data_IF_072854933294
#
_entry.id   IF_072854933294
#
_cell.length_a   1.000
_cell.length_b   1.000
_cell.length_c   1.000
_cell.angle_alpha   90.00
_cell.angle_beta   90.00
_cell.angle_gamma   90.00
#
_symmetry.space_group_name_H-M   'P 1'
#
loop_
_entity.id
_entity.type
_entity.pdbx_description
1 polymer ?
#
# COMPACT_ATOMS: atom_id res chain seq x y z
N UNK A 1 9.16 19.94 9.46
CA UNK A 1 10.70 20.03 8.70
C UNK A 1 10.53 20.04 6.87
N UNK A 2 10.96 20.90 6.45
CA UNK A 2 10.93 20.86 4.47
C UNK A 2 12.20 20.97 4.04
N UNK A 3 12.56 19.62 3.31
CA UNK A 3 13.55 19.35 2.53
C UNK A 3 13.43 19.65 1.10
N UNK A 4 13.68 20.28 0.20
CA UNK A 4 13.19 20.07 -1.25
C UNK A 4 14.63 20.69 -2.00
N UNK A 5 15.14 20.12 -3.03
CA UNK A 5 16.00 20.09 -4.06
C UNK A 5 16.59 18.58 -4.26
N UNK A 6 17.78 18.70 -4.82
CA UNK A 6 18.07 17.13 -5.30
C UNK A 6 19.06 16.77 -3.71
N UNK A 7 19.34 15.33 -3.53
CA UNK A 7 20.67 14.89 -3.27
C UNK A 7 20.55 15.09 -1.78
N UNK A 8 19.31 15.29 -1.16
CA UNK A 8 19.19 15.42 0.80
C UNK A 8 19.37 14.42 1.18
N UNK A 9 19.89 14.40 2.43
CA UNK A 9 20.03 13.26 2.77
C UNK A 9 19.40 14.04 4.46
N UNK A 10 18.43 12.54 4.99
CA UNK A 10 18.42 12.47 6.35
C UNK A 10 18.46 11.46 6.63
N UNK A 11 19.41 11.26 7.79
CA UNK A 11 19.20 9.85 8.27
C UNK A 11 19.54 10.18 10.17
N UNK A 12 18.72 8.80 10.46
CA UNK A 12 18.84 8.40 12.38
C UNK A 12 18.41 9.28 13.09
N UNK A 13 17.47 10.73 12.56
CA UNK A 13 17.04 11.50 13.13
C UNK A 13 15.23 11.42 13.64
N UNK A 14 15.21 11.82 14.90
CA UNK A 14 14.09 12.00 15.62
C UNK A 14 12.87 12.87 15.67
N UNK A 15 12.01 12.72 14.82
CA UNK A 15 11.11 13.90 14.33
C UNK A 15 10.05 13.68 15.97
N UNK A 16 9.44 14.58 16.49
CA UNK A 16 8.04 14.20 17.15
C UNK A 16 7.89 15.56 17.70
N UNK A 17 6.31 15.55 18.52
CA UNK A 17 5.64 16.02 19.09
C UNK A 17 5.56 17.51 17.82
N UNK A 18 5.10 17.31 16.54
CA UNK A 18 4.98 18.26 15.58
C UNK A 18 3.36 18.75 15.11
N UNK A 19 3.42 19.79 15.40
CA UNK A 19 1.98 20.39 15.58
C UNK A 19 1.25 20.37 14.10
N UNK A 20 2.05 20.20 12.84
CA UNK A 20 1.31 20.10 11.72
C UNK A 20 2.37 18.72 11.18
N UNK A 21 2.47 18.84 9.77
CA UNK A 21 3.67 17.12 9.33
C UNK A 21 4.93 17.15 9.66
N UNK A 22 5.55 16.20 9.74
CA UNK A 22 6.86 15.72 10.18
C UNK A 22 7.68 16.45 9.70
N UNK A 23 7.93 15.86 8.39
CA UNK A 23 8.96 16.03 7.03
C UNK A 23 7.90 16.18 5.84
N UNK A 24 8.45 17.24 5.03
CA UNK A 24 7.74 17.58 3.55
C UNK A 24 9.02 17.37 2.57
N UNK A 25 9.31 16.40 1.87
CA UNK A 25 10.40 15.95 1.30
C UNK A 25 10.17 16.35 -0.49
N UNK A 26 10.26 16.99 -0.97
CA UNK A 26 10.66 17.57 -2.79
C UNK A 26 11.97 17.33 -3.16
N UNK A 27 11.97 17.17 -4.84
CA UNK A 27 12.85 17.33 -5.57
C UNK A 27 12.87 16.83 -6.89
N UNK A 28 13.96 16.60 -7.66
CA UNK A 28 14.02 16.30 -9.04
C UNK A 28 12.87 16.91 -10.20
N UNK A 29 12.91 16.77 -11.02
CA UNK A 29 12.22 17.07 -12.62
C UNK A 29 11.07 16.41 -12.94
N UNK A 30 10.02 16.16 -12.44
CA UNK A 30 8.78 15.46 -13.26
C UNK A 30 8.45 15.37 -14.69
N UNK A 31 8.48 16.76 -15.26
CA UNK A 31 8.40 17.21 -16.61
C UNK A 31 9.34 16.08 -17.28
N UNK A 32 10.85 16.09 -16.96
CA UNK A 32 11.57 14.84 -17.27
C UNK A 32 11.98 13.77 -17.14
N UNK A 33 11.60 13.21 -16.01
CA UNK A 33 11.67 12.87 -15.11
C UNK A 33 12.98 12.38 -14.72
N UNK A 34 13.74 13.32 -14.40
CA UNK A 34 15.07 13.45 -13.39
C UNK A 34 14.54 13.47 -12.13
N UNK A 35 15.70 12.35 -11.62
CA UNK A 35 15.45 12.00 -10.00
C UNK A 35 16.01 13.17 -9.07
N UNK A 36 15.83 12.76 -7.91
CA UNK A 36 16.09 13.64 -7.00
C UNK A 36 17.09 13.27 -6.00
N UNK A 37 17.07 11.86 -6.69
CA UNK A 37 18.05 11.21 -5.65
C UNK A 37 18.39 11.48 -4.00
N UNK A 38 17.06 11.60 -3.45
CA UNK A 38 17.36 12.45 -2.16
C UNK A 38 16.75 11.09 -1.34
N UNK A 39 17.99 10.75 -0.04
CA UNK A 39 17.35 9.63 0.93
C UNK A 39 16.69 10.49 2.12
N UNK A 40 15.96 9.25 3.04
CA UNK A 40 15.30 9.09 4.65
C UNK A 40 15.39 8.13 4.96
N UNK A 41 16.32 7.71 5.43
CA UNK A 41 16.58 6.39 5.90
C UNK A 41 17.22 6.60 7.50
N UNK A 42 16.32 5.69 8.19
CA UNK A 42 16.68 5.30 9.73
C UNK A 42 16.29 6.28 10.23
N UNK A 43 15.02 7.32 9.97
CA UNK A 43 14.47 7.92 10.98
C UNK A 43 13.31 7.41 11.83
N UNK A 44 13.07 8.60 13.09
CA UNK A 44 12.12 7.82 13.81
C UNK A 44 11.07 9.23 14.17
N UNK A 45 9.91 9.10 13.46
CA UNK A 45 8.50 9.68 13.08
C UNK A 45 7.66 9.38 13.33
N UNK A 46 6.97 10.24 14.69
CA UNK A 46 6.50 10.05 15.80
C UNK A 46 5.26 11.52 16.29
N UNK A 47 4.01 11.15 16.95
CA UNK A 47 3.76 12.22 17.88
C UNK A 47 3.16 13.65 16.46
N UNK A 48 2.95 13.40 15.30
CA UNK A 48 2.64 14.35 14.26
C UNK A 48 1.34 14.56 14.33
N UNK A 49 0.79 15.56 13.58
CA UNK A 49 -0.61 15.90 13.47
C UNK A 49 -1.19 16.68 15.27
N UNK A 50 -0.39 17.27 16.17
CA UNK A 50 -0.96 17.63 17.25
C UNK A 50 -1.69 18.58 16.89
N UNK A 51 -2.01 19.27 16.32
CA UNK A 51 -2.99 20.53 15.96
C UNK A 51 -4.01 20.39 15.01
N UNK A 52 -2.97 20.11 13.61
CA UNK A 52 -3.58 19.57 12.42
C UNK A 52 -3.80 18.44 12.56
N UNK A 53 -4.86 17.46 12.72
CA UNK A 53 -5.39 16.29 12.83
C UNK A 53 -5.57 15.56 11.34
N UNK A 54 -5.26 16.25 10.64
CA UNK A 54 -5.57 15.71 8.87
C UNK A 54 -4.73 16.39 8.07
N UNK A 55 -4.39 15.76 6.78
CA UNK A 55 -3.39 15.94 6.27
C UNK A 55 -2.09 16.35 6.28
N UNK A 56 -1.55 16.23 7.41
CA UNK A 56 -0.58 16.27 8.50
C UNK A 56 0.02 15.11 8.38
N UNK A 57 0.98 15.05 7.52
CA UNK A 57 1.27 13.41 7.44
C UNK A 57 3.15 13.50 8.18
N UNK A 58 3.48 12.01 8.71
CA UNK A 58 4.88 12.23 9.07
C UNK A 58 5.43 12.54 8.10
N UNK A 59 5.69 11.92 6.60
CA UNK A 59 6.42 12.18 5.36
C UNK A 59 5.31 12.62 4.44
N UNK A 60 5.52 14.11 3.83
CA UNK A 60 4.91 14.28 2.49
C UNK A 60 5.73 14.26 1.29
N UNK A 61 5.66 13.53 0.97
CA UNK A 61 6.54 13.15 -0.40
C UNK A 61 6.26 13.52 -1.84
N UNK A 62 6.76 14.60 -2.40
CA UNK A 62 6.89 15.02 -3.97
C UNK A 62 7.89 15.44 -4.94
N UNK A 63 7.62 15.19 -6.11
CA UNK A 63 8.49 15.51 -7.10
C UNK A 63 9.09 13.96 -8.14
N UNK A 64 10.14 13.32 -7.92
CA UNK A 64 10.80 12.40 -8.85
C UNK A 64 12.03 11.57 -8.35
N UNK A 65 11.58 10.38 -7.61
CA UNK A 65 13.14 9.59 -7.61
C UNK A 65 13.61 10.45 -5.89
N UNK A 66 12.86 10.07 -4.82
CA UNK A 66 13.00 10.22 -3.74
C UNK A 66 13.00 8.73 -2.79
N UNK A 67 13.31 8.63 -1.91
CA UNK A 67 13.68 7.23 -1.42
C UNK A 67 13.43 7.41 0.43
N UNK A 68 12.19 6.65 0.56
CA UNK A 68 12.18 6.67 1.86
C UNK A 68 12.41 5.33 2.63
N UNK A 69 13.33 5.46 3.24
CA UNK A 69 13.55 3.41 3.77
C UNK A 69 13.75 3.62 5.06
N UNK A 70 13.59 2.25 5.82
CA UNK A 70 14.19 2.05 7.31
C UNK A 70 13.64 3.11 7.75
N UNK A 71 12.80 3.27 7.81
CA UNK A 71 11.52 4.48 8.79
C UNK A 71 10.60 3.50 9.63
N UNK A 72 10.65 4.20 11.53
CA UNK A 72 9.91 4.46 12.00
C UNK A 72 8.80 5.23 11.99
N UNK A 73 7.45 5.14 11.63
CA UNK A 73 6.54 6.11 11.99
C UNK A 73 5.46 5.21 12.38
N UNK A 74 4.76 6.49 13.56
CA UNK A 74 3.43 5.62 14.64
C UNK A 74 3.48 6.92 15.08
N UNK A 75 2.29 6.87 16.08
CA UNK A 75 0.97 7.53 16.82
C UNK A 75 1.09 8.58 16.32
N UNK A 76 -0.16 8.81 15.60
CA UNK A 76 -0.41 10.00 14.70
C UNK A 76 -1.96 9.79 14.48
N UNK A 77 -3.19 10.85 13.99
CA UNK A 77 -4.01 10.89 14.24
C UNK A 77 -4.58 10.50 12.69
N UNK A 78 -3.79 10.93 11.57
CA UNK A 78 -3.90 10.95 10.08
C UNK A 78 -3.01 10.16 9.48
N UNK A 79 -2.23 9.94 8.45
CA UNK A 79 -1.30 9.32 7.50
C UNK A 79 0.45 9.21 7.73
N UNK A 80 0.88 8.14 7.58
CA UNK A 80 2.05 8.11 7.31
C UNK A 80 2.94 8.84 6.32
N UNK A 81 2.51 8.75 5.29
CA UNK A 81 2.87 8.97 4.01
C UNK A 81 1.88 9.12 3.60
N UNK A 82 1.79 11.05 2.87
CA UNK A 82 1.39 11.42 1.62
C UNK A 82 1.94 11.36 0.81
N UNK A 83 1.90 11.06 -0.34
CA UNK A 83 2.99 11.32 -1.71
C UNK A 83 1.78 11.57 -2.85
N UNK A 84 2.53 11.97 -3.64
CA UNK A 84 2.75 12.56 -5.24
C UNK A 84 3.84 12.49 -6.04
N UNK A 85 3.73 11.99 -7.61
CA UNK A 85 5.06 12.15 -7.91
C UNK A 85 5.63 10.90 -8.99
N UNK A 86 6.71 10.73 -8.85
CA UNK A 86 7.11 9.76 -9.62
C UNK A 86 8.30 9.03 -9.37
N UNK A 87 8.53 7.45 -9.37
CA UNK A 87 9.63 7.04 -9.32
C UNK A 87 10.51 7.12 -7.71
N UNK A 88 9.06 7.02 -6.89
CA UNK A 88 9.60 7.10 -5.67
C UNK A 88 10.03 5.49 -4.58
N UNK A 89 10.96 5.46 -4.06
CA UNK A 89 11.16 4.48 -3.15
C UNK A 89 11.10 4.20 -1.82
N UNK A 90 9.77 3.53 -1.46
CA UNK A 90 9.22 3.07 0.40
C UNK A 90 9.41 1.99 0.47
N UNK A 91 10.70 1.67 1.09
CA UNK A 91 11.11 0.33 1.28
C UNK A 91 11.12 0.54 3.30
N UNK A 92 11.33 -0.91 3.48
CA UNK A 92 11.57 -1.40 4.76
C UNK A 92 11.07 -0.46 5.81
N UNK A 93 10.12 0.41 5.63
CA UNK A 93 9.51 1.13 6.97
C UNK A 93 8.65 0.25 7.72
N UNK A 94 8.70 0.83 9.13
CA UNK A 94 7.41 0.20 9.74
C UNK A 94 6.36 1.46 10.29
N UNK A 95 5.61 1.21 9.83
CA UNK A 95 4.43 2.07 10.55
C UNK A 95 3.50 1.32 11.06
N UNK A 96 3.08 1.68 12.10
CA UNK A 96 1.87 1.35 13.16
C UNK A 96 1.14 2.83 14.12
N UNK A 97 0.20 2.33 14.54
CA UNK A 97 -1.01 3.30 15.44
C UNK A 97 -1.05 4.53 14.30
N UNK A 98 -1.16 4.22 13.50
CA UNK A 98 -1.31 6.13 12.39
C UNK A 98 -2.65 5.36 12.17
N UNK A 99 -3.47 6.72 11.71
CA UNK A 99 -5.01 6.67 11.74
C UNK A 99 -5.93 6.87 12.97
N UNK A 100 -4.76 7.18 13.91
CA UNK A 100 -6.22 7.17 14.86
C UNK A 100 -7.11 8.11 15.23
N UNK A 101 -7.63 8.90 14.66
CA UNK A 101 -8.67 9.67 14.51
C UNK A 101 -9.78 9.79 13.27
N UNK A 102 -9.09 9.35 12.31
CA UNK A 102 -9.50 9.42 10.84
C UNK A 102 -9.54 8.07 10.01
N UNK A 103 -10.79 7.61 9.59
CA UNK A 103 -11.55 6.95 8.70
C UNK A 103 -11.12 7.25 7.29
N UNK A 104 -11.68 6.46 6.20
CA UNK A 104 -11.49 6.73 4.57
C UNK A 104 -9.93 7.30 4.41
N UNK A 105 -8.82 6.67 4.95
CA UNK A 105 -7.82 7.22 5.08
C UNK A 105 -6.19 6.16 4.93
N UNK A 106 -5.26 6.14 4.21
CA UNK A 106 -4.45 4.98 4.18
C UNK A 106 -3.10 5.33 5.04
N UNK A 107 -2.57 4.47 5.41
CA UNK A 107 -1.30 4.53 6.57
C UNK A 107 -0.37 5.24 5.17
N UNK A 108 -0.12 5.17 3.92
CA UNK A 108 -0.03 5.51 2.85
C UNK A 108 -0.79 5.64 1.64
N UNK A 109 -0.86 7.01 1.54
CA UNK A 109 -2.17 7.46 0.41
C UNK A 109 -1.43 8.37 -0.62
N UNK A 110 -1.84 8.12 -2.15
CA UNK A 110 -1.88 8.95 -3.12
C UNK A 110 -3.37 8.54 -3.88
N UNK A 111 -3.73 9.62 -4.44
CA UNK A 111 -4.69 9.53 -5.37
C UNK A 111 -5.18 10.93 -6.47
N UNK A 112 -6.03 10.27 -7.31
CA UNK A 112 -6.67 11.69 -7.99
C UNK A 112 -5.40 11.96 -9.27
N UNK A 113 -4.64 10.97 -9.60
CA UNK A 113 -3.39 11.66 -10.25
C UNK A 113 -3.01 10.33 -11.51
N UNK A 114 -2.83 10.07 -12.85
CA UNK A 114 -2.52 9.46 -13.37
C UNK A 114 -0.96 9.25 -13.61
N UNK A 115 -0.63 10.60 -12.99
CA UNK A 115 0.75 10.99 -13.65
C UNK A 115 1.94 10.20 -12.53
N UNK A 116 0.97 9.43 -11.13
CA UNK A 116 1.61 9.41 -9.94
C UNK A 116 2.24 7.99 -10.46
N UNK A 117 3.78 7.62 -11.23
CA UNK A 117 3.78 6.42 -11.44
C UNK A 117 5.28 6.20 -11.86
N UNK A 118 5.64 4.94 -11.41
CA UNK A 118 6.68 4.15 -10.89
C UNK A 118 7.36 4.40 -10.04
N UNK A 119 6.55 4.29 -9.41
CA UNK A 119 6.68 4.62 -7.26
C UNK A 119 6.74 3.13 -6.82
N UNK A 120 7.58 2.43 -5.74
CA UNK A 120 7.97 1.04 -5.57
C UNK A 120 7.96 0.88 -3.84
N UNK A 121 6.67 0.73 -3.64
CA UNK A 121 6.23 0.11 -1.95
C UNK A 121 6.92 -1.29 -1.92
N UNK A 122 7.79 -1.36 -1.13
CA UNK A 122 8.58 -3.16 -1.48
C UNK A 122 8.61 -3.09 0.08
N UNK A 123 8.84 -4.27 0.58
CA UNK A 123 9.27 -4.78 2.08
C UNK A 123 9.02 -3.78 3.16
N UNK A 124 8.00 -3.38 3.46
CA UNK A 124 7.35 -2.64 4.68
C UNK A 124 6.47 -3.65 5.32
N UNK A 125 6.63 -3.10 6.52
CA UNK A 125 5.81 -3.30 7.35
C UNK A 125 4.74 -2.75 8.09
N UNK A 126 3.50 -2.41 7.48
CA UNK A 126 2.38 -1.81 8.62
C UNK A 126 1.25 -2.83 9.12
N UNK A 127 1.33 -1.94 10.21
CA UNK A 127 0.32 -3.10 10.98
C UNK A 127 -0.17 -2.21 12.50
N UNK A 128 -1.12 -2.73 13.11
CA UNK A 128 -1.99 -2.19 14.28
C UNK A 128 -2.26 -0.68 13.88
N UNK A 129 -3.25 -0.39 12.67
CA UNK A 129 -4.01 1.17 12.35
C UNK A 129 -5.00 1.08 12.96
N UNK A 130 -5.72 2.60 13.25
CA UNK A 130 -6.52 2.81 13.90
C UNK A 130 -6.85 2.63 15.03
N UNK A 131 -7.90 3.56 16.05
CA UNK A 131 -7.85 3.22 17.24
C UNK A 131 -8.08 1.98 17.92
N UNK A 132 -7.76 1.55 19.18
CA UNK A 132 -7.90 0.58 19.37
C UNK A 132 -8.97 -0.06 19.77
N UNK A 133 -9.25 -1.40 19.16
CA UNK A 133 -11.00 -1.48 19.63
C UNK A 133 -11.24 -1.31 18.17
N UNK A 134 -11.66 -0.29 16.99
CA UNK A 134 -12.04 0.10 16.08
C UNK A 134 -11.32 -0.16 14.83
N UNK A 135 -11.72 -1.38 14.26
CA UNK A 135 -11.48 -1.44 12.85
C UNK A 135 -12.37 -0.45 11.59
N UNK A 136 -12.01 1.32 12.43
CA UNK A 136 -12.50 1.58 10.85
C UNK A 136 -11.93 1.51 9.97
N UNK A 137 -12.81 2.67 8.99
CA UNK A 137 -12.69 2.20 7.60
C UNK A 137 -10.88 2.75 7.15
N UNK A 138 -10.06 2.17 7.44
CA UNK A 138 -8.55 2.96 7.49
C UNK A 138 -7.58 2.06 6.69
N UNK A 139 -6.67 1.72 5.73
CA UNK A 139 -5.90 1.18 4.98
C UNK A 139 -4.56 1.43 5.05
N UNK A 140 -3.87 0.34 5.16
CA UNK A 140 -2.27 0.11 4.85
C UNK A 140 -1.86 0.61 3.55
N UNK A 141 -2.26 0.84 2.42
CA UNK A 141 -1.98 1.42 1.07
C UNK A 141 -3.17 1.77 0.23
N UNK A 142 -3.91 3.33 0.41
CA UNK A 142 -4.62 3.36 -0.85
C UNK A 142 -4.02 4.26 -2.05
N UNK A 143 -4.39 3.99 -3.04
CA UNK A 143 -4.71 3.91 -4.15
C UNK A 143 -5.75 4.55 -4.79
N UNK A 144 -5.95 5.96 -4.13
CA UNK A 144 -7.52 6.42 -4.45
C UNK A 144 -7.38 7.29 -5.77
N UNK A 145 -9.29 7.01 -6.04
CA UNK A 145 -9.88 7.86 -7.01
C UNK A 145 -8.98 7.81 -8.51
N UNK A 146 -8.28 6.60 -8.76
CA UNK A 146 -8.27 6.16 -10.20
C UNK A 146 -6.69 6.24 -10.17
N UNK A 147 -6.00 6.52 -9.36
CA UNK A 147 -4.14 6.68 -8.81
C UNK A 147 -3.71 5.45 -9.70
N UNK A 148 -2.80 5.62 -10.46
CA UNK A 148 -2.06 4.52 -11.45
C UNK A 148 -0.66 4.44 -11.09
N UNK A 149 -0.05 3.21 -11.54
CA UNK A 149 1.43 2.64 -11.58
C UNK A 149 2.34 2.25 -10.65
N UNK A 150 1.52 2.00 -9.39
CA UNK A 150 2.65 1.86 -8.09
C UNK A 150 2.87 0.33 -8.08
N UNK A 151 3.95 -0.31 -7.68
CA UNK A 151 4.33 -1.39 -7.42
C UNK A 151 4.02 -1.48 -6.14
N UNK A 152 3.33 -2.78 -5.56
CA UNK A 152 3.53 -3.32 -4.89
C UNK A 152 3.91 -4.41 -4.02
N UNK A 153 5.42 -4.80 -3.68
CA UNK A 153 5.79 -6.27 -3.75
C UNK A 153 6.83 -6.09 -2.28
N UNK A 154 5.95 -7.50 -2.00
CA UNK A 154 6.95 -8.34 -0.63
C UNK A 154 6.27 -7.47 0.78
N UNK A 155 5.19 -6.85 0.76
CA UNK A 155 5.06 -5.98 2.35
C UNK A 155 4.35 -7.01 2.91
N UNK A 156 4.13 -6.65 4.33
CA UNK A 156 3.69 -7.41 5.49
C UNK A 156 2.56 -6.41 5.94
N UNK A 157 1.30 -6.61 5.49
CA UNK A 157 0.04 -5.90 6.43
C UNK A 157 -0.79 -6.58 7.74
N UNK A 158 -0.23 -6.39 8.53
CA UNK A 158 -0.86 -7.37 9.80
C UNK A 158 -2.10 -6.59 10.69
N UNK A 159 -3.01 -7.47 11.10
CA UNK A 159 -3.83 -6.31 12.11
C UNK A 159 -4.74 -4.97 11.78
N UNK A 160 -4.91 -4.98 10.87
CA UNK A 160 -5.35 -3.70 10.02
C UNK A 160 -6.77 -3.77 9.31
N UNK A 161 -7.92 -2.76 9.28
CA UNK A 161 -8.74 -2.58 8.84
C UNK A 161 -8.86 -3.30 7.33
N UNK A 162 -8.11 -2.27 6.25
CA UNK A 162 -7.87 -3.01 5.25
C UNK A 162 -6.30 -3.27 4.50
N UNK A 163 -5.57 -3.92 4.05
CA UNK A 163 -4.46 -4.21 3.63
C UNK A 163 -4.09 -3.21 2.63
N UNK A 164 -4.78 -3.00 1.44
CA UNK A 164 -4.79 -2.36 0.09
C UNK A 164 -6.00 -2.21 -0.34
N UNK A 165 -6.02 -0.95 -0.74
CA UNK A 165 -7.27 -0.09 -1.53
C UNK A 165 -7.01 0.02 -2.82
N UNK A 166 -7.40 0.06 -3.81
CA UNK A 166 -7.30 0.37 -5.24
C UNK A 166 -8.34 1.23 -5.93
N UNK A 167 -8.93 2.22 -5.82
CA UNK A 167 -10.22 3.13 -5.40
C UNK A 167 -10.19 2.94 -7.28
N UNK A 168 -10.37 2.29 -8.12
CA UNK A 168 -10.86 2.77 -9.49
C UNK A 168 -9.26 2.58 -10.65
N UNK A 169 -8.14 2.45 -9.81
CA UNK A 169 -7.00 2.83 -10.44
C UNK A 169 -6.50 1.41 -11.07
N UNK A 170 -5.62 1.57 -12.08
CA UNK A 170 -4.53 0.88 -13.00
C UNK A 170 -3.33 1.07 -12.72
N UNK A 171 -2.72 -0.45 -13.64
CA UNK A 171 -1.26 -0.37 -13.24
C UNK A 171 -0.48 -0.81 -12.04
N UNK A 172 -1.38 -1.28 -11.00
CA UNK A 172 -0.77 -1.64 -9.64
C UNK A 172 -0.60 -2.89 -9.85
N UNK A 173 0.82 -3.96 -9.97
CA UNK A 173 0.97 -4.72 -9.76
C UNK A 173 1.05 -5.25 -7.93
N UNK A 174 0.54 -6.05 -7.83
CA UNK A 174 0.02 -6.60 -6.51
C UNK A 174 0.76 -8.21 -5.93
N UNK A 175 2.14 -8.27 -5.62
CA UNK A 175 2.54 -9.09 -5.43
C UNK A 175 3.65 -9.69 -3.91
N UNK A 176 3.31 -10.81 -4.35
CA UNK A 176 4.40 -11.51 -3.08
C UNK A 176 4.09 -10.72 -1.91
N UNK A 177 3.25 -10.76 -1.25
CA UNK A 177 2.74 -9.51 0.00
C UNK A 177 2.05 -10.87 1.02
N UNK A 178 2.19 -10.09 2.10
CA UNK A 178 1.36 -11.29 3.34
C UNK A 178 0.69 -10.42 4.18
N UNK A 179 -0.89 -10.94 3.80
CA UNK A 179 -1.81 -9.93 4.71
C UNK A 179 -2.07 -11.11 6.34
N UNK A 180 -2.17 -10.42 7.09
CA UNK A 180 -2.34 -11.44 8.07
C UNK A 180 -3.17 -10.25 8.82
N UNK A 181 -4.24 -11.14 9.28
CA UNK A 181 -5.79 -10.48 10.51
C UNK A 181 -6.23 -9.43 9.96
N UNK A 182 -6.18 -9.18 9.08
CA UNK A 182 -6.93 -7.69 8.32
C UNK A 182 -8.64 -8.33 8.47
N UNK A 183 -9.26 -7.06 8.36
CA UNK A 183 -10.69 -7.37 8.36
C UNK A 183 -10.49 -7.39 6.70
N UNK A 184 -10.17 -6.93 6.14
CA UNK A 184 -10.10 -7.19 4.45
C UNK A 184 -8.72 -7.28 3.77
N UNK A 185 -8.50 -8.35 3.12
CA UNK A 185 -7.37 -8.40 2.64
C UNK A 185 -6.78 -7.13 1.84
N UNK A 186 -7.61 -7.02 0.99
CA UNK A 186 -7.33 -5.97 -0.66
C UNK A 186 -8.79 -5.72 -0.71
N UNK A 187 -8.79 -4.66 -1.78
CA UNK A 187 -9.77 -4.17 -2.57
C UNK A 187 -9.34 -3.48 -3.73
N UNK A 188 -10.40 -3.93 -5.05
CA UNK A 188 -9.80 -3.38 -6.32
C UNK A 188 -11.54 -2.84 -6.61
N UNK A 189 -11.72 -0.89 -6.30
CA UNK A 189 -12.89 -1.05 -7.11
C UNK A 189 -13.34 -0.49 -8.61
N UNK A 190 -14.74 -0.20 -9.02
CA UNK A 190 -14.87 0.52 -9.59
C UNK A 190 -15.12 1.79 -10.02
N UNK A 191 -14.74 2.41 -9.02
CA UNK A 191 -15.43 4.01 -9.16
C UNK A 191 -15.13 4.91 -10.20
N UNK A 192 -14.42 4.74 -10.98
CA UNK A 192 -13.77 5.09 -13.08
C UNK A 192 -15.01 4.55 -13.16
N UNK A 193 -15.67 3.89 -12.96
CA UNK A 193 -16.93 3.43 -14.09
C UNK A 193 -18.04 4.08 -13.21
N UNK A 194 -18.20 3.89 -11.91
CA UNK A 194 -19.70 4.34 -11.69
C UNK A 194 -20.02 5.46 -10.75
N UNK A 195 -18.75 6.16 -10.15
CA UNK A 195 -18.84 7.76 -10.46
C UNK A 195 -18.69 8.52 -11.06
N UNK A 196 -18.81 10.12 -11.08
CA UNK A 196 -18.57 11.17 -11.99
C UNK A 196 -18.08 11.71 -12.02
N UNK A 197 -16.76 11.58 -11.13
CA UNK A 197 -15.69 12.21 -10.96
C UNK A 197 -14.53 12.16 -11.76
N UNK A 198 -14.36 11.18 -12.82
CA UNK A 198 -12.80 10.73 -12.74
C UNK A 198 -12.34 11.22 -14.24
N UNK A 199 -13.29 12.09 -14.84
CA UNK A 199 -12.46 12.94 -16.22
C UNK A 199 -12.50 14.77 -15.71
N UNK A 200 -12.00 15.71 -16.70
CA UNK A 200 -11.84 16.97 -16.53
C UNK A 200 -13.15 17.82 -16.41
N UNK A 201 -14.29 17.02 -16.98
CA UNK A 201 -15.27 17.74 -17.27
C UNK A 201 -15.88 17.42 -16.06
N UNK A 202 -16.54 18.75 -14.92
CA UNK A 202 -17.09 18.37 -14.00
C UNK A 202 -18.63 18.49 -13.95
N UNK A 203 -19.27 17.35 -13.96
CA UNK A 203 -20.70 17.23 -13.55
C UNK A 203 -20.84 17.62 -12.06
N UNK A 204 -21.83 18.73 -11.62
CA UNK A 204 -21.65 19.08 -10.37
C UNK A 204 -20.83 19.60 -9.55
N UNK A 205 -20.08 20.08 -9.86
CA UNK A 205 -18.62 20.64 -9.58
C UNK A 205 -17.62 20.29 -8.95
N UNK A 206 -17.20 18.78 -9.14
CA UNK A 206 -16.34 18.15 -8.50
C UNK A 206 -15.64 17.22 -10.03
N UNK A 207 -14.67 17.34 -10.00
CA UNK A 207 -13.55 16.50 -11.08
C UNK A 207 -12.25 16.32 -10.81
N UNK A 208 -12.25 14.98 -10.85
CA UNK A 208 -10.09 14.37 -10.39
C UNK A 208 -9.27 15.03 -11.76
N UNK A 209 -9.70 15.61 -12.55
CA UNK A 209 -9.01 16.22 -13.61
C UNK A 209 -8.00 15.64 -14.00
N UNK A 210 -8.41 14.11 -14.01
CA UNK A 210 -6.93 12.95 -14.71
C UNK A 210 -6.20 13.54 -15.85
N UNK A 211 -7.15 13.60 -16.91
CA UNK A 211 -6.31 13.37 -18.11
C UNK A 211 -6.20 14.89 -18.49
N UNK A 212 -6.52 16.19 -17.78
CA UNK A 212 -5.81 17.48 -17.70
C UNK A 212 -4.60 18.24 -16.68
N UNK A 213 -4.72 16.98 -15.74
CA UNK A 213 -3.47 16.51 -15.44
C UNK A 213 -2.36 16.07 -16.26
N UNK A 214 -2.63 14.89 -17.07
CA UNK A 214 -1.60 13.93 -17.72
C UNK A 214 -1.22 15.17 -18.85
N UNK A 215 -2.05 15.25 -19.47
CA UNK A 215 -2.03 16.65 -20.71
C UNK A 215 -0.63 17.67 -19.82
N UNK A 216 -0.54 17.96 -18.86
CA UNK A 216 0.19 19.01 -18.33
C UNK A 216 1.89 18.79 -18.18
N UNK A 217 1.73 17.50 -18.06
CA UNK A 217 3.29 16.75 -18.29
C UNK A 217 3.17 16.14 -19.59
N UNK A 218 2.63 16.42 -20.50
CA UNK A 218 2.74 15.90 -21.71
C UNK A 218 3.05 14.31 -22.10
N UNK A 219 2.18 13.55 -21.40
CA UNK A 219 2.17 12.32 -21.33
C UNK A 219 1.96 11.04 -22.38
N UNK A 220 1.25 12.08 -23.58
CA UNK A 220 1.63 10.97 -25.06
C UNK A 220 2.80 11.43 -25.83
N UNK A 221 3.46 12.25 -25.39
CA UNK A 221 4.83 12.15 -26.18
C UNK A 221 6.32 12.24 -25.18
N UNK A 222 6.90 12.29 -25.74
CA UNK A 222 8.54 12.45 -25.44
C UNK A 222 9.10 11.34 -24.53
N UNK A 223 9.45 11.84 -22.87
CA UNK A 223 10.06 10.73 -21.97
C UNK A 223 9.27 10.34 -21.25
N UNK A 224 7.82 10.71 -21.26
CA UNK A 224 6.63 10.56 -20.79
C UNK A 224 6.01 9.21 -21.61
N UNK A 225 5.90 9.47 -23.11
CA UNK A 225 5.45 8.36 -23.28
C UNK A 225 6.33 7.14 -23.50
N UNK A 226 7.50 7.43 -23.70
CA UNK A 226 8.44 6.35 -23.50
C UNK A 226 8.45 5.36 -22.00
N UNK A 227 8.19 6.41 -21.26
CA UNK A 227 8.36 5.76 -20.18
C UNK A 227 7.25 5.14 -19.32
N UNK A 228 6.17 5.69 -19.71
CA UNK A 228 5.08 5.14 -19.24
C UNK A 228 3.81 4.70 -20.76
N UNK A 229 4.41 3.86 -21.38
CA UNK A 229 3.91 3.86 -22.72
C UNK A 229 2.09 3.41 -22.58
N UNK A 230 1.91 2.81 -22.04
CA UNK A 230 0.04 2.53 -21.15
C UNK A 230 -0.27 3.61 -20.48
N UNK A 231 0.05 4.71 -19.89
CA UNK A 231 -0.47 5.81 -19.80
C UNK A 231 -0.51 6.44 -21.09
N UNK A 232 0.32 6.58 -21.84
CA UNK A 232 0.46 7.54 -23.07
C UNK A 232 -0.81 7.28 -24.34
N UNK A 233 -1.22 6.01 -24.26
CA UNK A 233 -2.61 5.37 -24.77
C UNK A 233 -3.83 5.26 -23.78
N UNK A 234 -3.76 5.59 -22.38
CA UNK A 234 -4.48 5.67 -21.67
C UNK A 234 -6.37 5.80 -22.03
N UNK A 235 -6.48 6.70 -22.71
CA UNK A 235 -7.98 6.94 -23.51
C UNK A 235 -8.09 6.58 -24.47
N UNK A 236 -7.30 5.70 -25.39
CA UNK A 236 -7.47 4.80 -26.41
C UNK A 236 -7.92 2.99 -25.42
N UNK A 237 -7.99 2.79 -24.07
CA UNK A 237 -7.55 1.45 -23.96
C UNK A 237 -8.34 1.50 -22.25
N UNK A 238 -9.80 2.04 -22.57
CA UNK A 238 -10.88 1.83 -20.98
C UNK A 238 -10.19 2.47 -20.16
N UNK A 239 -10.47 3.99 -19.92
CA UNK A 239 -9.61 4.65 -18.91
C UNK A 239 -10.26 4.56 -17.26
N UNK A 240 -11.19 4.28 -17.86
CA UNK A 240 -12.31 4.30 -16.40
C UNK A 240 -12.10 2.99 -15.83
N UNK A 241 -11.83 1.38 -16.44
CA UNK A 241 -11.79 0.64 -16.13
C UNK A 241 -10.53 0.02 -14.78
N UNK A 242 -10.41 -0.20 -13.91
CA UNK A 242 -9.02 -0.67 -13.09
C UNK A 242 -8.48 -1.68 -13.50
N UNK A 243 -8.08 -1.79 -14.74
CA UNK A 243 -6.98 -2.56 -15.56
C UNK A 243 -5.62 -2.83 -15.22
N UNK A 244 -4.97 -4.26 -15.56
CA UNK A 244 -3.51 -4.13 -15.14
C UNK A 244 -3.81 -4.33 -14.01
N UNK A 245 -4.28 -4.78 -13.06
CA UNK A 245 -3.71 -5.11 -11.28
C UNK A 245 -3.90 -6.21 -11.30
N UNK A 246 -2.25 -7.22 -11.90
CA UNK A 246 -2.20 -8.43 -11.16
C UNK A 246 -2.29 -8.81 -9.94
N UNK A 247 -2.77 -9.98 -9.16
CA UNK A 247 -2.86 -10.17 -7.41
C UNK A 247 -2.09 -11.38 -7.92
N UNK A 248 -0.64 -11.72 -7.51
CA UNK A 248 -0.19 -12.98 -7.91
C UNK A 248 0.88 -13.13 -6.48
N UNK A 249 0.36 -14.48 -6.05
CA UNK A 249 1.95 -15.04 -4.98
C UNK A 249 1.82 -14.28 -4.06
N UNK A 250 0.53 -13.89 -3.10
CA UNK A 250 0.59 -13.19 -2.10
C UNK A 250 -0.18 -14.44 -0.84
N UNK A 251 0.22 -13.72 0.31
CA UNK A 251 -0.21 -14.87 1.16
C UNK A 251 -0.95 -13.95 2.47
N UNK A 252 -2.92 -14.71 2.26
CA UNK A 252 -3.34 -13.65 3.32
C UNK A 252 -3.61 -15.05 3.91
N UNK A 253 -4.16 -14.55 5.65
CA UNK A 253 -3.90 -15.32 6.66
C UNK A 253 -4.85 -14.69 7.49
N UNK A 254 -5.59 -15.42 8.29
CA UNK A 254 -6.61 -15.48 9.18
C UNK A 254 -7.36 -13.83 8.47
N UNK A 255 -7.41 -13.47 7.86
CA UNK A 255 -8.43 -11.99 7.05
C UNK A 255 -10.26 -12.46 7.78
N UNK A 256 -10.74 -11.27 8.09
CA UNK A 256 -12.03 -11.94 8.65
C UNK A 256 -13.45 -11.59 7.90
N UNK A 257 -13.14 -11.02 6.87
CA UNK A 257 -14.78 -10.68 6.03
C UNK A 257 -14.11 -10.79 4.93
N UNK A 258 -13.00 -10.33 4.15
CA UNK A 258 -13.32 -10.62 2.87
C UNK A 258 -11.23 -10.52 2.52
N UNK A 259 -10.96 -11.78 1.49
CA UNK A 259 -9.37 -11.87 1.30
C UNK A 259 -9.38 -11.06 -0.17
N UNK A 260 -10.03 -10.56 -1.11
CA UNK A 260 -10.32 -9.81 -2.03
C UNK A 260 -11.80 -9.21 -2.08
N UNK A 261 -11.84 -8.17 -2.11
CA UNK A 261 -13.07 -7.37 -2.03
C UNK A 261 -13.07 -6.66 -4.05
N UNK A 262 -13.58 -7.28 -5.13
CA UNK A 262 -14.00 -6.66 -6.26
C UNK A 262 -15.36 -6.14 -6.49
N UNK A 263 -14.87 -5.16 -7.28
CA UNK A 263 -16.49 -3.98 -7.54
C UNK A 263 -17.30 -4.96 -8.46
N UNK A 264 -18.96 -4.74 -8.33
CA UNK A 264 -19.67 -5.44 -9.17
C UNK A 264 -19.48 -5.22 -10.51
N UNK A 265 -19.19 -4.23 -10.96
CA UNK A 265 -19.22 -4.18 -12.59
C UNK A 265 -17.60 -4.25 -13.12
N UNK A 266 -16.40 -5.31 -12.12
CA UNK A 266 -15.24 -5.19 -12.45
C UNK A 266 -15.07 -5.82 -13.75
N UNK A 267 -14.67 -5.71 -14.49
CA UNK A 267 -14.71 -6.14 -16.06
C UNK A 267 -13.63 -7.63 -16.36
N UNK A 268 -14.39 -8.60 -15.81
CA UNK A 268 -13.39 -9.68 -15.64
C UNK A 268 -12.84 -10.93 -16.53
N UNK A 269 -13.55 -9.95 -17.62
CA UNK A 269 -12.95 -10.27 -18.91
C UNK A 269 -11.51 -9.79 -19.39
N UNK A 270 -11.52 -8.51 -19.20
CA UNK A 270 -10.28 -7.96 -19.07
C UNK A 270 -9.35 -7.60 -18.14
N UNK A 271 -9.43 -7.92 -16.92
CA UNK A 271 -8.90 -8.07 -15.40
C UNK A 271 -7.38 -8.72 -15.78
N UNK A 272 -6.28 -7.99 -15.05
CA UNK A 272 -5.04 -8.79 -15.11
C UNK A 272 -5.30 -10.21 -14.39
N UNK A 273 -3.99 -10.93 -14.03
CA UNK A 273 -4.56 -12.04 -13.92
C UNK A 273 -4.59 -11.89 -12.00
N UNK A 274 -5.32 -12.99 -11.66
CA UNK A 274 -5.32 -12.78 -9.79
C UNK A 274 -5.13 -14.73 -9.91
N UNK A 275 -4.03 -15.04 -9.30
CA UNK A 275 -3.32 -15.82 -9.65
C UNK A 275 -2.30 -16.48 -8.48
N UNK A 276 -2.29 -18.24 -8.38
CA UNK A 276 -0.93 -18.26 -7.55
C UNK A 276 -1.34 -17.83 -5.90
N UNK A 277 -2.25 -17.59 -5.14
CA UNK A 277 -2.43 -16.49 -4.22
C UNK A 277 -3.01 -17.55 -3.30
N UNK A 278 -2.48 -17.67 -1.90
CA UNK A 278 -2.83 -18.59 -0.94
C UNK A 278 -4.01 -18.07 0.10
N UNK A 279 -4.42 -18.73 0.66
CA UNK A 279 -5.65 -18.39 1.88
C UNK A 279 -5.30 -19.61 2.91
N UNK A 280 -4.47 -18.84 4.33
CA UNK A 280 -4.73 -19.88 5.81
C UNK A 280 -5.64 -19.19 6.48
N UNK A 281 -6.66 -20.18 6.83
CA UNK A 281 -7.29 -20.33 7.59
C UNK A 281 -6.86 -21.38 9.06
N UNK A 282 -6.00 -20.61 10.01
CA UNK A 282 -5.80 -20.79 11.65
C UNK A 282 -6.80 -21.72 12.47
N UNK A 283 -7.90 -20.79 11.96
CA UNK A 283 -9.23 -20.77 13.49
C UNK A 283 -10.63 -21.16 12.63
N UNK A 284 -10.27 -22.27 12.64
CA UNK A 284 -10.68 -23.61 11.78
C UNK A 284 -12.26 -24.30 13.14
N UNK A 285 -11.94 -23.86 14.23
CA UNK A 285 -12.49 -24.53 15.85
C UNK A 285 -13.52 -23.42 16.26
N UNK A 286 -13.16 -21.94 16.43
CA UNK A 286 -13.56 -20.92 17.33
C UNK A 286 -14.99 -20.63 17.00
N UNK A 287 -15.66 -21.40 15.92
CA UNK A 287 -16.95 -20.68 15.25
C UNK A 287 -15.98 -19.09 14.23
N UNK A 288 -15.46 -18.64 14.32
CA UNK A 288 -15.03 -17.00 13.77
C UNK A 288 -15.16 -17.94 12.01
N UNK A 289 -16.08 -16.62 11.60
CA UNK A 289 -16.17 -17.32 10.33
C UNK A 289 -14.67 -16.76 9.37
N UNK A 290 -14.11 -17.20 8.95
CA UNK A 290 -13.16 -16.87 7.69
C UNK A 290 -13.16 -16.28 7.05
N UNK A 291 -12.86 -15.44 6.25
CA UNK A 291 -12.89 -14.67 5.05
C UNK A 291 -13.39 -15.64 3.73
N UNK A 292 -14.36 -15.45 3.25
CA UNK A 292 -14.31 -16.12 1.79
C UNK A 292 -13.91 -16.00 0.53
N UNK A 293 -13.24 -16.05 -0.43
CA UNK A 293 -12.81 -15.93 -1.89
C UNK A 293 -14.39 -15.70 -2.50
N UNK A 294 -14.19 -14.64 -3.11
CA UNK A 294 -15.32 -14.51 -4.34
C UNK A 294 -14.97 -15.26 -5.52
N UNK A 295 -16.34 -15.65 -5.86
CA UNK A 295 -16.65 -16.96 -6.67
C UNK A 295 -16.06 -16.42 -7.57
N UNK A 296 -16.01 -15.60 -8.11
CA UNK A 296 -15.44 -15.18 -9.48
C UNK A 296 -13.58 -15.14 -10.07
N UNK A 297 -13.21 -15.13 -8.57
CA UNK A 297 -11.66 -15.37 -8.48
C UNK A 297 -11.07 -16.22 -8.08
N UNK A 298 -12.18 -17.52 -7.44
CA UNK A 298 -11.32 -18.61 -6.49
C UNK A 298 -10.45 -19.53 -7.65
N UNK A 299 -10.77 -19.55 -8.36
CA UNK A 299 -9.58 -19.94 -9.62
C UNK A 299 -7.98 -19.68 -9.37
N UNK A 300 -7.61 -18.74 -8.87
CA UNK A 300 -6.60 -17.59 -7.99
C UNK A 300 -6.07 -18.09 -6.80
N UNK A 301 -6.97 -18.86 -6.37
CA UNK A 301 -6.42 -19.13 -4.85
C UNK A 301 -6.26 -20.06 -4.58
N UNK A 302 -5.48 -21.13 -3.46
CA UNK A 302 -5.28 -21.91 -2.76
C UNK A 302 -5.70 -21.73 -1.36
N UNK A 303 -6.50 -22.77 -0.75
CA UNK A 303 -7.09 -22.56 0.73
C UNK A 303 -6.81 -23.44 1.56
N UNK A 304 -5.90 -23.25 2.29
CA UNK A 304 -5.39 -24.14 3.09
C UNK A 304 -6.17 -23.93 4.60
N UNK A 305 -6.39 -24.84 5.03
CA UNK A 305 -7.90 -24.97 6.88
C UNK A 305 -6.64 -25.67 7.58
N UNK A 306 -6.45 -25.45 8.50
CA UNK A 306 -5.98 -25.99 9.67
C UNK A 306 -6.63 -26.05 11.10
N UNK A 307 -6.24 -26.34 12.03
CA UNK A 307 -6.30 -27.02 13.35
C UNK A 307 -5.68 -25.39 14.32
N UNK A 308 -6.43 -25.18 14.98
CA UNK A 308 -5.66 -23.79 15.90
C UNK A 308 -4.37 -24.21 17.13
N UNK A 309 -4.91 -25.46 16.78
CA UNK A 309 -3.66 -26.13 18.13
C UNK A 309 -1.84 -25.61 17.84
N UNK A 310 -2.11 -25.39 16.51
CA UNK A 310 -0.44 -24.91 16.37
C UNK A 310 -0.05 -23.79 15.96
N UNK A 311 0.64 -23.11 17.12
CA UNK A 311 1.25 -21.46 16.62
C UNK A 311 1.93 -21.56 15.95
N UNK A 312 2.66 -22.87 15.10
CA UNK A 312 3.24 -22.91 13.75
C UNK A 312 2.53 -23.05 12.56
N UNK A 313 1.36 -23.24 12.46
CA UNK A 313 -0.11 -23.15 11.03
C UNK A 313 1.38 -23.27 10.09
N UNK A 314 0.82 -24.03 9.29
CA UNK A 314 1.59 -23.98 8.02
C UNK A 314 3.07 -23.51 7.44
N UNK A 315 3.60 -23.42 8.48
CA UNK A 315 5.22 -23.21 8.59
C UNK A 315 5.66 -21.81 8.68
N UNK A 316 4.91 -20.93 9.41
CA UNK A 316 5.13 -19.76 10.19
C UNK A 316 5.78 -19.68 11.62
N UNK A 317 6.67 -19.15 11.67
CA UNK A 317 7.25 -18.82 13.29
C UNK A 317 6.22 -18.92 14.56
N UNK A 318 5.26 -17.72 14.30
CA UNK A 318 4.67 -16.87 14.97
C UNK A 318 3.75 -16.21 14.42
N UNK A 319 3.03 -16.37 13.01
CA UNK A 319 2.28 -15.29 12.52
C UNK A 319 0.88 -14.75 13.31
N UNK A 320 0.85 -15.22 14.66
CA UNK A 320 -0.37 -14.76 15.56
C UNK A 320 0.29 -13.47 15.84
N UNK A 321 1.46 -13.55 16.54
CA UNK A 321 2.06 -12.71 16.97
C UNK A 321 2.84 -11.79 16.34
N UNK A 322 2.71 -11.72 14.78
CA UNK A 322 3.33 -10.67 13.82
C UNK A 322 4.93 -11.93 13.60
N UNK A 323 5.15 -12.65 13.67
CA UNK A 323 6.41 -13.36 13.13
C UNK A 323 6.34 -13.96 12.50
N UNK A 324 6.56 -13.85 11.01
CA UNK A 324 6.31 -14.05 9.32
C UNK A 324 7.18 -15.02 8.83
N UNK A 325 8.07 -15.13 9.70
CA UNK A 325 9.53 -16.07 9.50
C UNK A 325 9.15 -17.53 9.18
N UNK A 326 9.49 -18.07 8.35
CA UNK A 326 9.36 -19.60 7.53
C UNK A 326 10.51 -20.50 8.25
N UNK A 327 9.44 -21.16 8.60
CA UNK A 327 10.39 -22.84 9.21
C UNK A 327 11.10 -23.35 8.18
N UNK A 328 11.57 -24.03 8.09
CA UNK A 328 12.20 -25.53 7.35
C UNK A 328 10.75 -26.27 6.87
N UNK A 329 10.82 -26.00 5.83
CA UNK A 329 10.20 -27.16 5.34
C UNK A 329 8.62 -26.49 5.04
N UNK A 330 8.09 -25.39 5.07
CA UNK A 330 6.60 -24.58 5.29
C UNK A 330 5.96 -25.21 4.28
N UNK A 331 4.72 -25.83 4.71
CA UNK A 331 3.74 -26.26 3.62
C UNK A 331 3.31 -24.93 2.67
N UNK A 332 3.38 -23.72 3.37
CA UNK A 332 2.43 -22.82 2.62
C UNK A 332 3.71 -22.31 1.46
N UNK A 333 4.89 -22.78 1.41
CA UNK A 333 5.82 -22.39 0.35
C UNK A 333 5.50 -23.56 -0.71
N UNK A 334 4.93 -24.31 -0.31
CA UNK A 334 4.25 -25.86 -1.61
C UNK A 334 3.63 -24.94 -2.18
N UNK A 335 2.20 -24.46 -1.14
CA UNK A 335 1.21 -23.98 -2.01
C UNK A 335 0.98 -22.88 -2.80
N UNK A 336 2.05 -22.00 -1.98
CA UNK A 336 2.73 -20.84 -3.13
C UNK A 336 3.85 -20.90 -3.89
N UNK A 337 4.25 -21.61 -5.15
CA UNK A 337 5.60 -21.89 -5.57
C UNK A 337 6.39 -20.82 -5.87
N UNK A 338 5.39 -19.63 -6.36
CA UNK A 338 5.94 -18.55 -6.29
C UNK A 338 6.72 -17.24 -5.86
N UNK A 339 5.90 -17.71 -4.42
CA UNK A 339 6.32 -16.66 -3.15
C UNK A 339 7.73 -16.30 -3.03
N UNK A 340 8.55 -15.63 -3.20
CA UNK A 340 9.76 -15.57 -2.54
C UNK A 340 9.70 -14.74 -1.15
N UNK A 341 10.54 -15.34 -0.63
CA UNK A 341 10.97 -15.67 1.01
C UNK A 341 11.01 -14.00 1.26
N UNK A 342 10.49 -13.09 2.33
CA UNK A 342 10.78 -12.19 2.42
C UNK A 342 11.82 -11.64 3.03
N UNK A 343 12.49 -10.89 3.39
CA UNK A 343 14.19 -10.16 3.97
C UNK A 343 13.64 -9.63 5.66
N UNK A 344 12.87 -10.76 6.31
CA UNK A 344 12.00 -10.13 7.07
C UNK A 344 13.02 -10.07 8.46
N UNK A 345 14.22 -10.06 8.36
CA UNK A 345 15.41 -9.73 9.55
C UNK A 345 15.67 -8.08 9.65
N UNK A 346 15.31 -8.09 8.12
CA UNK A 346 15.95 -6.54 7.84
C UNK A 346 14.54 -5.30 8.02
N UNK A 347 13.16 -5.75 8.21
CA UNK A 347 11.90 -5.74 8.63
C UNK A 347 12.20 -5.63 10.10
N UNK A 348 12.22 -6.77 10.96
CA UNK A 348 12.17 -6.78 12.04
C UNK A 348 13.74 -5.86 13.07
N UNK A 349 14.44 -5.67 12.46
CA UNK A 349 15.73 -5.29 12.85
C UNK A 349 15.46 -3.48 13.17
N UNK A 350 14.30 -3.34 12.40
CA UNK A 350 13.46 -1.81 12.34
C UNK A 350 12.80 -1.38 13.78
N UNK A 351 12.46 -2.60 14.28
CA UNK A 351 11.83 -2.81 15.71
C UNK A 351 12.67 -2.66 16.75
N UNK A 352 14.16 -2.62 16.88
CA UNK A 352 14.87 -2.42 17.77
C UNK A 352 14.93 -1.06 18.36
N UNK A 353 14.84 -0.36 17.40
CA UNK A 353 14.43 1.43 18.17
C UNK A 353 13.61 1.63 19.01
N UNK A 354 12.34 0.97 19.03
CA UNK A 354 11.56 0.78 20.02
C UNK A 354 11.58 0.67 21.83
N UNK A 355 12.59 -0.59 21.46
CA UNK A 355 13.03 -1.18 23.12
C UNK A 355 14.38 -0.08 23.21
N UNK A 356 14.87 0.91 22.75
CA UNK A 356 16.38 1.56 23.18
C UNK A 356 15.96 3.56 23.48
N UNK A 357 14.67 3.30 23.33
CA UNK A 357 13.89 4.31 23.60
C UNK A 357 13.32 4.70 25.17
N UNK A 358 13.01 3.33 25.69
CA UNK A 358 12.45 3.19 27.02
C UNK A 358 14.05 2.38 28.68
N UNK A 359 14.98 3.23 27.97
CA UNK A 359 15.67 3.33 29.09
C UNK A 359 16.40 4.86 29.36
#
# INVERSE_FOLDING_TARGET
MSLYGDRNVMRGCEVAQIGRSGVSAGGGDRKTLRRAESVFEGNHVHDFGVFQRTYAPGFGVNGCGITLRANVMHDAPHSAVLYGGNEHLFEYNNVYRVLLETGDAGAYYTGRDWTTQGNVLRFNYTHDLGAEGEMANTMGFYFDDCDCGDEVYGNVFHNVSRGIMVGGGREHPIRNNIFSRCLIGMSIDCRGMTWKHWNSVSVGGSSWLLEDKAKAFGYTNGVWAARYPRLADIMNDHPREPLYNPVENNIFIDCKQQILALGKEAPMARMAPIANNVVVNTRGTDGVKCASVDARISAGFTVLNGSTDAPCAFGFADAANGDFRFLPGAEILKACPGFQVLPLDRIASITLWTSMSNE
#
